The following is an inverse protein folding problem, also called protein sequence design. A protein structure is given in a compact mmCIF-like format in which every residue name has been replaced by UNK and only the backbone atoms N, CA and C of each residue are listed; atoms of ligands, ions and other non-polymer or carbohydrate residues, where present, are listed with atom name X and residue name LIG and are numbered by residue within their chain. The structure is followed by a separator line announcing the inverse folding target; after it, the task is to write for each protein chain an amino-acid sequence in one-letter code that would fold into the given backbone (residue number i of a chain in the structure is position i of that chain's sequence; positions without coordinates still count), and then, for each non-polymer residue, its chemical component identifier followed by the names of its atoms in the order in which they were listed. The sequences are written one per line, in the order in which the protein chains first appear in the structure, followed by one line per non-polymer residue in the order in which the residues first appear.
data_IF_483442116684
#
_entry.id   IF_483442116684
#
_cell.length_a   1.000
_cell.length_b   1.000
_cell.length_c   1.000
_cell.angle_alpha   90.00
_cell.angle_beta   90.00
_cell.angle_gamma   90.00
#
_symmetry.space_group_name_H-M   'P 1'
#
loop_
_entity.id
_entity.type
_entity.pdbx_description
1 polymer ?
#
# COMPACT_ATOMS: atom_id res chain seq x y z
N UNK A 1 12.88 -8.84 43.64
CA UNK A 1 11.58 -8.29 43.04
C UNK A 1 12.13 -7.69 41.72
N UNK A 2 12.35 -8.42 40.39
CA UNK A 2 12.82 -8.02 39.06
C UNK A 2 11.84 -6.82 38.67
N UNK A 3 12.79 -6.03 37.86
CA UNK A 3 12.26 -5.00 37.27
C UNK A 3 11.63 -5.11 36.17
N UNK A 4 9.96 -4.97 35.94
CA UNK A 4 9.35 -4.73 35.03
C UNK A 4 8.95 -3.49 34.75
N UNK A 5 9.97 -2.34 34.78
CA UNK A 5 9.94 -0.95 33.94
C UNK A 5 9.38 -1.61 33.00
N UNK A 6 7.70 -1.70 32.47
CA UNK A 6 6.72 -1.64 31.74
C UNK A 6 7.22 0.20 30.73
N UNK A 7 7.64 -0.50 29.66
CA UNK A 7 8.32 0.01 28.78
C UNK A 7 7.09 0.57 28.32
N UNK A 8 6.62 1.64 28.06
CA UNK A 8 5.12 2.26 27.69
C UNK A 8 5.46 1.72 26.25
N UNK A 9 4.37 1.38 25.42
CA UNK A 9 4.14 0.20 24.61
C UNK A 9 4.38 1.46 23.66
N UNK A 10 5.63 1.86 23.40
CA UNK A 10 6.02 1.93 21.63
C UNK A 10 5.70 1.08 20.86
N UNK A 11 4.13 1.16 20.06
CA UNK A 11 3.83 0.66 19.03
C UNK A 11 5.03 0.38 18.47
N UNK A 12 5.35 -1.25 17.93
CA UNK A 12 6.19 -1.42 17.38
C UNK A 12 6.09 -1.31 15.77
N UNK A 13 7.16 -0.63 15.35
CA UNK A 13 6.88 -0.75 13.48
C UNK A 13 5.89 -0.92 12.82
N UNK A 14 6.37 -2.06 13.16
CA UNK A 14 4.99 -2.98 12.40
C UNK A 14 3.53 -2.81 12.63
N UNK A 15 3.14 -2.78 14.21
CA UNK A 15 1.88 -2.37 14.72
C UNK A 15 1.24 -0.93 14.26
N UNK A 16 2.61 -0.24 14.32
CA UNK A 16 1.77 1.07 13.50
C UNK A 16 1.44 1.40 11.83
N UNK A 17 2.13 0.17 11.12
CA UNK A 17 2.03 -0.20 9.69
C UNK A 17 0.59 -0.45 9.76
N UNK A 18 0.52 -1.48 10.77
CA UNK A 18 -0.77 -2.45 10.62
C UNK A 18 -2.46 -1.52 10.89
N UNK A 19 -1.71 -0.45 11.22
CA UNK A 19 -2.79 0.94 12.21
C UNK A 19 -3.21 1.14 11.12
N UNK A 20 -1.97 1.57 9.75
CA UNK A 20 -2.65 2.95 8.70
C UNK A 20 -2.62 1.91 7.88
N UNK A 21 -2.29 0.06 7.51
CA UNK A 21 -2.87 -0.65 6.63
C UNK A 21 -4.18 -0.70 6.91
N UNK A 22 -5.16 -0.64 7.91
CA UNK A 22 -6.28 -0.88 8.46
C UNK A 22 -7.20 0.65 7.70
N UNK A 23 -6.61 1.59 7.92
CA UNK A 23 -6.86 2.58 7.71
C UNK A 23 -7.04 3.22 5.59
N UNK A 24 -6.22 2.32 4.86
CA UNK A 24 -5.94 2.31 4.30
C UNK A 24 -7.02 1.42 3.39
N UNK A 25 -7.10 0.66 4.06
CA UNK A 25 -8.17 -0.74 3.27
C UNK A 25 -9.98 -0.19 2.99
N UNK A 26 -9.98 0.77 4.05
CA UNK A 26 -11.38 1.44 3.84
C UNK A 26 -11.24 3.17 2.48
N UNK A 27 -10.11 2.95 2.69
CA UNK A 27 -9.78 3.88 1.55
C UNK A 27 -9.70 3.63 -0.59
N UNK A 28 -8.67 2.32 -0.46
CA UNK A 28 -8.83 1.56 -1.25
C UNK A 28 -9.97 0.63 -1.86
N UNK A 29 -11.51 0.71 -1.22
CA UNK A 29 -12.33 0.39 -1.85
C UNK A 29 -12.83 1.29 -3.08
N UNK A 30 -12.21 2.19 -3.25
CA UNK A 30 -12.59 3.46 -4.39
C UNK A 30 -11.58 3.43 -5.67
N UNK A 31 -10.40 2.73 -5.07
CA UNK A 31 -9.58 2.31 -6.65
C UNK A 31 -10.14 1.21 -7.24
N UNK A 32 -9.92 1.74 -8.78
CA UNK A 32 -10.29 0.85 -9.57
C UNK A 32 -8.67 0.44 -10.22
N UNK A 33 -8.35 -1.12 -10.12
CA UNK A 33 -7.12 -1.43 -10.16
C UNK A 33 -6.88 -1.57 -11.34
N UNK A 34 -7.49 -1.68 -12.61
CA UNK A 34 -7.77 -1.34 -13.87
C UNK A 34 -7.63 0.28 -14.38
N UNK A 35 -7.45 1.36 -14.07
CA UNK A 35 -7.91 2.76 -14.16
C UNK A 35 -6.49 3.00 -13.15
N UNK A 36 -5.15 3.84 -14.07
CA UNK A 36 -4.12 3.81 -13.17
C UNK A 36 -4.27 5.58 -12.54
N UNK A 37 -5.53 6.37 -12.89
CA UNK A 37 -5.75 7.44 -11.99
C UNK A 37 -5.88 7.14 -11.13
N UNK A 38 -6.66 6.13 -10.60
CA UNK A 38 -7.33 5.68 -9.41
C UNK A 38 -6.55 5.64 -8.83
N UNK A 39 -5.29 4.99 -8.78
CA UNK A 39 -4.02 5.17 -7.76
C UNK A 39 -3.30 6.23 -7.12
N UNK A 40 -4.18 7.68 -7.58
CA UNK A 40 -3.58 8.48 -7.21
C UNK A 40 -3.97 9.02 -6.00
N UNK A 41 -5.36 8.09 -5.61
CA UNK A 41 -5.94 8.42 -4.59
C UNK A 41 -5.27 7.88 -3.37
N UNK A 42 -4.54 6.55 -3.44
CA UNK A 42 -4.16 6.13 -2.24
C UNK A 42 -2.50 6.39 -2.23
N UNK A 43 -2.02 7.66 -2.71
CA UNK A 43 -0.52 7.87 -3.00
C UNK A 43 -0.31 8.41 -2.00
N UNK A 44 -0.57 9.03 -0.97
CA UNK A 44 -0.02 9.46 0.48
C UNK A 44 -0.15 8.66 1.26
N UNK A 45 -0.82 7.84 1.50
CA UNK A 45 -1.03 6.45 2.27
C UNK A 45 -0.04 5.67 2.21
N UNK A 46 -0.31 5.02 0.47
CA UNK A 46 0.87 3.48 0.14
C UNK A 46 2.07 4.53 0.92
N UNK A 47 2.28 5.46 0.60
CA UNK A 47 3.93 6.02 0.68
C UNK A 47 4.35 6.09 2.44
N UNK A 48 3.44 6.42 3.17
CA UNK A 48 3.27 6.36 4.56
C UNK A 48 3.43 5.01 5.15
N UNK A 49 2.93 3.93 3.97
CA UNK A 49 2.90 2.65 4.85
C UNK A 49 4.33 2.35 4.00
N UNK A 50 4.81 2.54 2.63
CA UNK A 50 6.20 1.96 2.49
C UNK A 50 6.97 2.57 3.69
N UNK A 51 6.84 3.43 4.18
CA UNK A 51 7.97 3.78 5.02
C UNK A 51 8.10 2.91 6.10
N UNK A 52 6.67 2.76 6.65
CA UNK A 52 6.67 1.53 8.27
C UNK A 52 6.72 0.48 7.29
N UNK A 53 6.42 -0.08 6.38
CA UNK A 53 6.25 -2.00 5.93
C UNK A 53 7.40 -2.52 6.03
N UNK A 54 7.20 -3.71 6.91
CA UNK A 54 8.17 -4.74 6.84
C UNK A 54 9.09 -5.09 5.87
N UNK A 55 9.99 -5.67 5.92
CA UNK A 55 11.02 -5.29 4.78
C UNK A 55 10.53 -6.29 3.38
N UNK A 56 9.61 -7.40 3.51
CA UNK A 56 9.53 -8.54 2.68
C UNK A 56 8.08 -8.02 1.67
N UNK A 57 7.72 -6.66 2.21
CA UNK A 57 6.58 -6.03 1.23
C UNK A 57 7.30 -4.48 1.14
N UNK A 58 7.77 -3.96 1.37
CA UNK A 58 8.52 -2.19 1.35
C UNK A 58 8.78 -2.48 -0.29
N UNK A 59 9.16 -3.03 -1.02
CA UNK A 59 9.18 -3.00 -2.33
C UNK A 59 8.41 -2.85 -2.63
N UNK A 60 7.29 -4.23 -2.41
CA UNK A 60 6.19 -4.29 -3.22
C UNK A 60 5.43 -3.09 -2.97
N UNK A 61 4.99 -1.91 -1.85
CA UNK A 61 5.26 -0.64 -1.72
C UNK A 61 5.46 0.20 -2.43
N UNK A 62 6.73 -0.05 -2.94
CA UNK A 62 7.73 0.77 -3.95
C UNK A 62 6.96 0.95 -5.14
N UNK A 63 6.52 -0.17 -5.82
CA UNK A 63 5.91 -0.43 -7.08
C UNK A 63 4.72 0.50 -6.87
N UNK A 64 3.72 0.21 -6.06
CA UNK A 64 2.69 0.33 -6.11
C UNK A 64 2.60 2.17 -5.29
N UNK A 65 3.72 2.77 -5.22
CA UNK A 65 3.93 4.18 -5.04
C UNK A 65 4.39 4.60 -6.30
N UNK A 66 5.22 3.91 -6.80
CA UNK A 66 6.31 4.46 -8.55
C UNK A 66 5.18 4.80 -9.37
N UNK A 67 3.67 3.26 -9.30
CA UNK A 67 2.91 3.51 -10.04
C UNK A 67 2.09 4.60 -9.89
N UNK A 68 1.68 5.13 -8.89
CA UNK A 68 0.39 5.95 -8.55
C UNK A 68 1.20 7.29 -9.09
N UNK A 69 2.37 7.72 -8.51
CA UNK A 69 3.04 8.52 -9.03
C UNK A 69 3.45 8.97 -10.40
N UNK A 70 3.48 7.91 -11.31
CA UNK A 70 3.72 8.15 -12.79
C UNK A 70 1.95 8.14 -13.46
N UNK A 71 0.81 7.61 -12.27
CA UNK A 71 -0.42 7.90 -12.79
C UNK A 71 -0.44 9.67 -12.77
N UNK A 72 -0.24 10.11 -11.18
CA UNK A 72 -0.57 11.88 -11.05
C UNK A 72 0.43 12.37 -12.22
N UNK A 73 1.96 11.74 -12.58
CA UNK A 73 2.37 12.76 -13.40
C UNK A 73 2.07 12.79 -14.73
N UNK A 74 1.33 12.09 -15.24
CA UNK A 74 0.16 11.42 -16.58
C UNK A 74 -1.04 12.39 -15.96
N UNK A 75 -1.52 12.40 -15.40
CA UNK A 75 -2.83 13.32 -14.99
C UNK A 75 -3.91 13.05 -15.81
N UNK A 76 -4.12 14.16 -16.97
CA UNK A 76 -4.91 13.43 -18.31
C UNK A 76 -4.40 13.26 -19.31
N UNK A 77 -3.45 13.21 -19.14
CA UNK A 77 -2.87 12.84 -20.87
C UNK A 77 -3.38 11.24 -20.80
N UNK A 78 -3.85 11.13 -22.13
CA UNK A 78 -4.82 9.47 -22.41
C UNK A 78 -3.51 8.80 -23.00
N UNK A 79 -2.55 9.45 -23.08
CA UNK A 79 -1.29 8.50 -24.07
C UNK A 79 -0.39 7.63 -22.84
N UNK A 80 -0.08 8.86 -22.01
CA UNK A 80 0.81 8.39 -20.63
C UNK A 80 -0.32 7.14 -19.67
N UNK A 81 -1.52 7.46 -19.71
CA UNK A 81 -2.43 6.90 -19.00
C UNK A 81 -2.65 5.18 -19.86
N UNK A 82 -2.28 5.62 -21.43
CA UNK A 82 -2.99 4.00 -21.97
C UNK A 82 -1.60 3.14 -21.95
N UNK A 83 -0.30 3.54 -21.62
CA UNK A 83 1.24 3.12 -21.40
C UNK A 83 0.70 2.38 -20.18
N UNK A 84 0.49 3.62 -18.99
CA UNK A 84 0.54 3.15 -17.42
C UNK A 84 -0.40 2.29 -17.43
N UNK A 85 -1.20 1.72 -17.99
CA UNK A 85 -2.50 0.78 -18.23
C UNK A 85 -1.65 -0.94 -18.36
N UNK A 86 -0.75 -0.69 -19.38
CA UNK A 86 0.29 -2.08 -19.46
C UNK A 86 0.98 -2.35 -18.92
N UNK A 87 0.91 -1.59 -17.09
CA UNK A 87 2.39 -2.02 -16.35
C UNK A 87 1.20 -2.16 -15.10
N UNK A 88 0.16 -2.38 -15.13
CA UNK A 88 -0.86 -2.99 -13.99
C UNK A 88 -0.70 -4.32 -13.32
N UNK A 89 -0.20 -5.24 -14.42
CA UNK A 89 0.47 -6.42 -14.26
C UNK A 89 1.29 -6.43 -13.07
N UNK A 90 2.03 -5.51 -12.98
CA UNK A 90 3.18 -5.49 -11.77
C UNK A 90 2.60 -5.00 -10.81
N UNK A 91 1.64 -4.27 -10.35
CA UNK A 91 1.30 -3.46 -9.17
C UNK A 91 0.29 -4.37 -8.79
N UNK A 92 -0.46 -5.00 -9.53
CA UNK A 92 -1.67 -5.82 -8.65
C UNK A 92 -0.52 -7.32 -8.26
N UNK A 93 0.54 -7.73 -8.91
CA UNK A 93 1.14 -8.71 -8.48
C UNK A 93 1.77 -8.21 -7.00
N UNK A 94 2.27 -6.88 -6.84
CA UNK A 94 2.93 -6.33 -5.76
C UNK A 94 1.43 -6.31 -4.67
N UNK A 95 0.55 -5.45 -5.18
CA UNK A 95 -0.40 -5.69 -3.80
C UNK A 95 -0.93 -6.94 -3.87
N UNK A 96 -0.94 -8.14 -4.35
CA UNK A 96 -1.24 -9.72 -3.84
C UNK A 96 0.04 -10.02 -3.22
N UNK A 97 0.85 -9.46 -2.83
CA UNK A 97 2.09 -9.64 -1.38
C UNK A 97 1.61 -9.15 -0.67
N UNK A 98 1.39 -7.70 -0.70
CA UNK A 98 0.65 -7.21 0.10
C UNK A 98 -0.11 -7.37 1.03
N UNK A 99 -1.68 -7.83 0.44
CA UNK A 99 -2.71 -8.44 1.05
C UNK A 99 -2.61 -9.62 1.70
N UNK A 100 -1.48 -10.77 0.84
CA UNK A 100 -1.21 -11.94 1.35
C UNK A 100 -0.34 -11.27 3.13
N UNK A 101 0.77 -10.62 3.65
CA UNK A 101 1.03 -10.16 4.14
C UNK A 101 0.55 -9.38 4.96
N UNK A 102 -0.43 -8.71 4.87
CA UNK A 102 -1.43 -7.96 5.68
C UNK A 102 -2.49 -8.96 5.95
N UNK A 103 -3.14 -9.82 5.52
CA UNK A 103 -3.92 -10.94 6.16
C UNK A 103 -3.02 -11.84 6.86
N UNK A 104 -1.81 -12.44 6.72
CA UNK A 104 -0.69 -13.66 7.42
C UNK A 104 -0.60 -12.66 9.01
N UNK A 105 0.19 -11.57 8.76
CA UNK A 105 0.69 -11.04 9.93
C UNK A 105 -0.54 -9.86 10.82
N UNK A 106 -0.97 -8.31 9.50
CA UNK A 106 -1.73 -7.54 10.47
C UNK A 106 -3.27 -8.23 10.88
N UNK A 107 -4.00 -9.03 9.96
CA UNK A 107 -5.18 -9.68 10.30
C UNK A 107 -6.29 -8.54 9.32
N UNK A 108 -5.60 -8.10 8.62
CA UNK A 108 -6.37 -6.74 7.46
C UNK A 108 -6.60 -7.53 6.37
N UNK A 109 -7.94 -7.55 5.90
CA UNK A 109 -8.56 -7.99 4.75
C UNK A 109 -8.22 -6.63 3.65
N UNK A 110 -7.61 -6.75 3.19
CA UNK A 110 -7.41 -5.47 1.69
C UNK A 110 -8.05 -5.82 0.83
N UNK A 111 -8.82 -4.55 0.13
CA UNK A 111 -9.66 -5.18 -1.10
C UNK A 111 -8.89 -5.71 -2.17
N UNK A 112 -9.71 -6.88 -2.60
CA UNK A 112 -8.94 -7.23 -3.58
C UNK A 112 -9.06 -6.91 -4.87
N UNK A 113 -7.90 -6.50 -5.71
CA UNK A 113 -7.70 -5.67 -6.97
C UNK A 113 -8.01 -6.78 -7.99
N UNK A 114 -9.06 -7.27 -8.39
CA UNK A 114 -8.90 -7.82 -9.17
C UNK A 114 -9.96 -7.59 -10.44
#
# INVERSE_FOLDING_TARGET
MAATAGVLTACTDEQAYCVDLAKYAAKAVDVDPQKPVDYVKILDDAKKLQESAPKDVKDDWGVVVAFAEKAQKAGTDATQLAELSKQTGSVMTAYKNITSQAKDSCKVDLPALN
#
